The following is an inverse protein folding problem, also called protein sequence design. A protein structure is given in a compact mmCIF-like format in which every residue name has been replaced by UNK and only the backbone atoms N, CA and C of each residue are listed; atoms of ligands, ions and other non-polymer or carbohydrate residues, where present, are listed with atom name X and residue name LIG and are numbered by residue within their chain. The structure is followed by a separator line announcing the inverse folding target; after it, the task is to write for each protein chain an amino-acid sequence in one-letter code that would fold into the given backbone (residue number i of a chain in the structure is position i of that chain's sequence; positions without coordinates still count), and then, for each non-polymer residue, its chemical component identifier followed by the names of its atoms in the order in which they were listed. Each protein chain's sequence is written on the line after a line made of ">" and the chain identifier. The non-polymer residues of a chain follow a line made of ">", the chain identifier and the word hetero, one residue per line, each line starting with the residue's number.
data_IF_424702882685
#
_entry.id   IF_424702882685
#
_cell.length_a   1.000
_cell.length_b   1.000
_cell.length_c   1.000
_cell.angle_alpha   90.00
_cell.angle_beta   90.00
_cell.angle_gamma   90.00
#
_symmetry.space_group_name_H-M   'P 1'
#
loop_
_entity.id
_entity.type
_entity.pdbx_description
1 polymer ?
#
# COMPACT_ATOMS: atom_id res chain seq x y z
N UNK A 1 39.04 14.12 18.67
CA UNK A 1 38.37 14.46 17.29
C UNK A 1 37.16 15.18 17.46
N UNK A 2 37.68 16.37 17.00
CA UNK A 2 36.05 17.63 17.39
C UNK A 2 35.44 17.52 16.09
N UNK A 3 34.13 16.61 17.05
CA UNK A 3 32.82 17.02 15.91
C UNK A 3 32.11 18.46 15.77
N UNK A 4 31.85 18.56 14.16
CA UNK A 4 31.49 20.11 14.51
C UNK A 4 29.76 20.21 14.57
N UNK A 5 29.95 21.27 15.78
CA UNK A 5 28.32 21.58 16.00
C UNK A 5 27.40 22.54 14.96
N UNK A 6 26.34 22.62 14.52
CA UNK A 6 25.88 23.43 13.69
C UNK A 6 24.25 23.91 14.75
N UNK A 7 24.31 25.17 14.42
CA UNK A 7 23.19 25.62 14.81
C UNK A 7 21.89 24.82 14.43
N UNK A 8 20.45 24.49 15.80
CA UNK A 8 19.32 24.36 15.16
C UNK A 8 18.46 25.12 14.76
N UNK A 9 18.19 25.85 13.78
CA UNK A 9 18.05 27.09 12.74
C UNK A 9 16.59 25.97 11.60
N UNK A 10 16.10 27.29 11.40
CA UNK A 10 15.14 27.33 10.07
C UNK A 10 16.37 26.51 8.94
N UNK A 11 17.45 26.82 8.49
CA UNK A 11 18.21 25.99 7.81
C UNK A 11 18.73 24.88 8.28
N UNK A 12 18.28 23.85 9.48
CA UNK A 12 19.10 22.63 9.62
C UNK A 12 18.86 21.48 8.46
N UNK A 13 17.48 21.70 7.72
CA UNK A 13 17.14 20.28 6.43
C UNK A 13 17.83 20.91 5.75
N UNK A 14 18.29 21.91 5.35
CA UNK A 14 18.96 22.45 4.10
C UNK A 14 20.08 21.90 4.12
N UNK A 15 20.44 21.99 5.22
CA UNK A 15 22.12 21.84 5.59
C UNK A 15 22.00 19.70 5.84
N UNK A 16 21.11 19.02 6.57
CA UNK A 16 20.64 17.91 6.51
C UNK A 16 20.89 17.23 5.10
N UNK A 17 20.17 17.26 4.29
CA UNK A 17 19.89 17.17 2.49
C UNK A 17 21.28 17.62 2.14
N UNK A 18 22.12 19.26 2.35
CA UNK A 18 23.17 19.01 1.32
C UNK A 18 24.44 17.95 2.21
N UNK A 19 24.46 17.67 3.54
CA UNK A 19 25.09 16.80 3.64
C UNK A 19 24.83 15.01 4.05
N UNK A 20 24.04 14.76 3.15
CA UNK A 20 23.42 13.27 2.90
C UNK A 20 23.01 12.68 4.31
N UNK A 21 22.66 13.32 5.32
CA UNK A 21 22.50 12.88 6.79
C UNK A 21 21.17 12.12 6.17
N UNK A 22 21.06 10.60 6.54
CA UNK A 22 20.30 9.42 7.00
C UNK A 22 19.78 9.19 8.06
N UNK A 23 20.61 9.27 9.33
CA UNK A 23 20.43 9.21 10.42
C UNK A 23 20.61 10.16 11.52
N UNK A 24 19.60 10.52 12.45
CA UNK A 24 20.01 11.19 13.34
C UNK A 24 19.50 10.39 14.64
N UNK A 25 20.88 10.71 15.86
CA UNK A 25 20.69 10.15 17.06
C UNK A 25 20.28 11.35 18.24
N UNK A 26 19.36 11.21 18.80
CA UNK A 26 18.49 11.92 19.81
C UNK A 26 18.89 11.57 21.64
N UNK A 27 19.49 12.68 21.92
CA UNK A 27 19.44 12.25 23.23
C UNK A 27 17.65 12.27 23.88
N UNK A 28 17.49 10.94 24.61
CA UNK A 28 16.29 10.76 25.52
C UNK A 28 15.47 12.20 26.03
N UNK A 29 16.63 12.99 27.14
CA UNK A 29 16.27 14.23 27.25
C UNK A 29 15.97 14.51 26.51
N UNK A 30 16.21 15.32 25.26
CA UNK A 30 15.57 16.02 24.01
C UNK A 30 14.17 15.56 23.07
N UNK A 31 13.71 14.70 23.24
CA UNK A 31 13.15 14.10 22.64
C UNK A 31 11.72 14.90 22.82
N UNK A 32 11.04 15.15 24.19
CA UNK A 32 9.99 15.85 24.53
C UNK A 32 10.13 17.33 23.92
N UNK A 33 11.06 17.87 23.89
CA UNK A 33 11.40 19.33 23.39
C UNK A 33 11.00 18.94 21.53
N UNK A 34 11.52 18.45 21.05
CA UNK A 34 11.51 18.14 19.80
C UNK A 34 10.06 17.32 19.00
N UNK A 35 9.56 17.04 19.97
CA UNK A 35 8.03 16.64 19.90
C UNK A 35 7.09 18.15 19.95
N UNK A 36 7.54 18.75 21.11
CA UNK A 36 6.31 19.75 20.95
C UNK A 36 6.70 20.85 19.90
N UNK A 37 7.79 20.80 19.32
CA UNK A 37 8.64 21.52 18.35
C UNK A 37 8.08 21.59 16.55
N UNK A 38 7.52 20.38 16.61
CA UNK A 38 7.30 19.72 15.37
C UNK A 38 8.69 19.74 14.59
N UNK A 39 9.70 19.66 14.99
CA UNK A 39 10.68 19.35 14.19
C UNK A 39 10.65 17.50 13.93
N UNK A 40 10.47 16.48 14.79
CA UNK A 40 10.15 15.33 14.19
C UNK A 40 9.38 14.89 13.14
N UNK A 41 8.52 15.55 13.16
CA UNK A 41 7.36 15.65 11.44
C UNK A 41 8.42 15.49 10.43
N UNK A 42 9.17 17.14 10.41
CA UNK A 42 9.66 17.34 9.99
C UNK A 42 11.03 16.14 9.47
N UNK A 43 11.65 15.80 10.32
CA UNK A 43 12.32 14.64 9.98
C UNK A 43 11.94 13.73 9.21
N UNK A 44 11.01 13.15 10.05
CA UNK A 44 10.14 11.72 9.21
C UNK A 44 9.99 12.28 7.56
N UNK A 45 9.65 13.16 7.68
CA UNK A 45 8.92 13.92 6.25
C UNK A 45 9.82 13.81 5.26
N UNK A 46 11.65 14.15 5.83
CA UNK A 46 12.35 13.70 4.83
C UNK A 46 13.43 12.39 4.65
N UNK A 47 13.04 11.09 5.16
CA UNK A 47 13.36 10.06 5.13
C UNK A 47 14.23 10.16 5.97
N UNK A 48 14.67 10.90 6.91
CA UNK A 48 15.48 10.65 8.37
C UNK A 48 15.24 9.74 9.27
N UNK A 49 15.93 8.67 9.48
CA UNK A 49 15.72 7.92 10.70
C UNK A 49 16.03 7.88 11.47
N UNK A 50 15.22 8.26 12.94
CA UNK A 50 15.30 8.96 14.14
C UNK A 50 15.91 7.69 14.83
N UNK A 51 16.98 7.85 15.58
CA UNK A 51 17.19 6.53 16.66
C UNK A 51 17.78 7.31 18.27
N UNK A 52 17.21 6.55 19.14
CA UNK A 52 17.53 7.46 20.75
C UNK A 52 18.21 6.36 21.36
N UNK A 53 19.01 6.56 22.18
CA UNK A 53 20.03 5.86 23.26
C UNK A 53 18.82 5.97 24.19
N UNK A 54 18.70 4.40 24.78
CA UNK A 54 17.59 4.02 25.91
C UNK A 54 18.36 4.96 27.36
N UNK A 55 17.39 5.14 28.44
CA UNK A 55 17.86 5.40 29.35
C UNK A 55 19.11 4.77 30.12
N UNK A 56 20.44 4.84 30.74
CA UNK A 56 21.23 4.12 31.43
C UNK A 56 20.83 2.91 32.11
N UNK A 57 19.63 3.12 32.46
CA UNK A 57 18.82 1.72 33.57
C UNK A 57 18.25 0.67 33.06
N UNK A 58 18.26 1.00 31.63
CA UNK A 58 17.94 -0.11 30.29
C UNK A 58 18.93 -0.77 29.59
N UNK A 59 19.76 -0.15 29.93
CA UNK A 59 21.55 -0.91 29.28
C UNK A 59 22.16 -2.11 29.84
N UNK A 60 21.47 -2.68 30.02
CA UNK A 60 21.57 -4.22 30.58
C UNK A 60 21.75 -5.30 30.04
N UNK A 61 20.71 -5.04 28.73
CA UNK A 61 21.08 -6.27 27.71
C UNK A 61 21.65 -5.37 25.97
N UNK A 62 22.22 -6.26 25.47
CA UNK A 62 22.97 -6.08 24.33
C UNK A 62 22.03 -5.21 22.65
N UNK A 63 22.00 -3.82 23.70
CA UNK A 63 21.68 -2.94 22.46
C UNK A 63 21.28 -1.31 22.84
N UNK A 64 22.56 -0.34 22.75
CA UNK A 64 23.00 0.82 22.65
C UNK A 64 22.20 1.74 22.12
N UNK A 65 21.51 1.38 21.09
CA UNK A 65 20.49 2.42 20.04
C UNK A 65 19.72 1.77 19.48
N UNK A 66 18.16 2.35 19.64
CA UNK A 66 16.86 1.37 19.49
C UNK A 66 16.19 2.74 18.41
N UNK A 67 16.37 1.96 17.08
CA UNK A 67 15.06 2.93 16.12
C UNK A 67 13.91 3.42 17.35
N UNK A 68 13.90 4.50 16.84
CA UNK A 68 12.22 4.99 16.91
C UNK A 68 11.22 4.81 16.28
N UNK A 69 10.31 4.22 16.56
CA UNK A 69 9.33 3.62 15.65
C UNK A 69 8.07 5.09 15.74
N UNK A 70 7.87 5.15 15.01
CA UNK A 70 6.73 6.47 14.91
C UNK A 70 5.28 6.00 15.93
N UNK A 71 5.20 5.22 16.30
CA UNK A 71 4.12 3.88 16.94
C UNK A 71 4.22 4.30 18.48
N UNK A 72 5.77 4.56 18.87
CA UNK A 72 6.67 4.62 20.15
C UNK A 72 5.95 6.41 20.40
N UNK A 73 5.33 7.10 19.85
CA UNK A 73 5.51 8.64 19.93
C UNK A 73 3.30 8.58 19.81
N UNK A 74 3.04 7.85 19.38
CA UNK A 74 1.31 7.92 19.34
C UNK A 74 1.29 8.04 20.84
N UNK A 75 0.51 9.39 21.01
CA UNK A 75 -0.50 9.43 22.08
C UNK A 75 -1.88 8.81 22.06
N UNK A 76 -1.59 7.42 21.44
CA UNK A 76 -3.36 6.62 21.50
C UNK A 76 -2.65 5.02 21.62
N UNK A 77 -3.45 4.17 21.82
CA UNK A 77 -3.06 2.90 21.81
C UNK A 77 -2.64 2.68 19.91
N UNK A 78 -1.62 1.71 19.91
CA UNK A 78 -1.56 0.80 18.90
C UNK A 78 -3.10 0.40 18.61
N UNK A 79 -3.10 0.45 16.92
CA UNK A 79 -4.53 -0.77 16.57
C UNK A 79 -4.19 -1.99 16.69
N UNK A 80 -4.93 -2.78 17.45
CA UNK A 80 -4.87 -4.12 17.79
C UNK A 80 -5.50 -4.73 16.55
N UNK A 81 -4.52 -6.16 16.03
CA UNK A 81 -5.07 -6.84 15.06
C UNK A 81 -5.42 -8.35 15.43
N UNK A 82 -6.16 -9.00 15.01
CA UNK A 82 -6.11 -10.50 15.82
C UNK A 82 -4.78 -11.40 14.96
N UNK A 83 -3.41 -11.23 15.14
CA UNK A 83 -2.72 -11.46 14.36
C UNK A 83 -2.37 -13.17 14.59
N UNK A 84 -3.29 -13.72 15.26
CA UNK A 84 -3.39 -15.28 14.90
C UNK A 84 -4.44 -15.54 13.91
N UNK A 85 -5.21 -15.05 13.53
CA UNK A 85 -5.90 -15.30 12.56
C UNK A 85 -5.66 -15.26 10.88
N UNK A 86 -4.99 -14.29 11.16
CA UNK A 86 -3.81 -13.44 9.87
C UNK A 86 -2.76 -14.70 9.89
N UNK A 87 -1.84 -14.90 10.93
CA UNK A 87 -1.23 -15.74 10.49
C UNK A 87 -1.65 -17.10 10.39
N UNK A 88 -3.21 -17.53 10.47
CA UNK A 88 -3.44 -19.08 10.45
C UNK A 88 -4.05 -19.37 8.56
N UNK A 89 -4.17 -17.84 7.96
CA UNK A 89 -4.79 -17.91 6.58
C UNK A 89 -3.40 -17.71 5.37
N UNK A 90 -2.05 -16.95 6.22
CA UNK A 90 -0.58 -16.40 5.65
C UNK A 90 -0.08 -17.74 5.64
N UNK A 91 0.17 -18.67 6.94
CA UNK A 91 0.90 -19.70 7.18
C UNK A 91 0.91 -20.68 6.30
N UNK A 92 2.50 -20.98 5.44
CA UNK A 92 2.56 -22.07 4.67
C UNK A 92 1.88 -22.17 3.23
N UNK A 93 1.38 -20.62 2.66
CA UNK A 93 0.56 -20.34 1.79
C UNK A 93 1.78 -19.83 0.83
N UNK A 94 1.91 -19.45 -0.54
CA UNK A 94 2.52 -19.03 -1.37
C UNK A 94 1.79 -17.32 -1.76
N UNK A 95 2.15 -16.40 -1.70
CA UNK A 95 2.05 -14.68 -1.25
C UNK A 95 2.51 -13.95 -2.02
N UNK A 96 2.23 -13.54 -3.00
CA UNK A 96 2.17 -12.34 -4.32
C UNK A 96 2.36 -11.25 -3.95
N UNK A 97 2.97 -10.14 -3.74
CA UNK A 97 3.29 -8.77 -3.62
C UNK A 97 3.68 -8.01 -4.89
N UNK A 98 3.02 -7.36 -5.29
CA UNK A 98 3.15 -6.79 -6.64
C UNK A 98 3.11 -5.26 -6.22
N UNK A 99 4.10 -4.45 -6.74
CA UNK A 99 4.87 -2.88 -6.25
C UNK A 99 5.37 -3.42 -5.02
N UNK A 100 6.30 -4.41 -4.76
CA UNK A 100 6.61 -4.90 -3.65
C UNK A 100 7.91 -3.94 -3.50
N UNK A 101 8.62 -3.26 -3.92
CA UNK A 101 9.44 -2.16 -3.59
C UNK A 101 8.92 -0.55 -3.45
N UNK A 102 7.81 -0.25 -3.67
CA UNK A 102 6.83 0.72 -2.90
C UNK A 102 6.64 0.57 -1.51
N UNK A 103 6.41 2.14 -0.76
CA UNK A 103 6.46 2.43 0.39
C UNK A 103 5.40 0.74 1.01
N UNK A 104 4.31 0.96 0.48
CA UNK A 104 3.02 0.36 1.07
C UNK A 104 3.78 -1.31 0.26
N UNK A 105 4.20 -1.60 -0.41
CA UNK A 105 4.24 -3.00 -1.32
C UNK A 105 5.36 -3.78 0.22
N UNK A 106 6.37 -2.59 0.60
CA UNK A 106 7.72 -3.15 1.11
C UNK A 106 7.11 -3.01 2.70
N UNK A 107 6.27 -2.57 3.23
CA UNK A 107 5.43 -3.00 4.61
C UNK A 107 5.08 -3.88 4.66
N UNK A 108 4.21 -4.40 3.29
CA UNK A 108 3.37 -5.32 3.61
C UNK A 108 4.27 -6.61 3.54
N UNK A 109 5.06 -6.47 3.29
CA UNK A 109 6.15 -8.06 2.65
C UNK A 109 6.84 -8.13 3.93
N UNK A 110 7.77 -6.98 4.38
CA UNK A 110 7.70 -7.02 6.25
C UNK A 110 6.93 -7.72 7.26
N UNK A 111 5.83 -7.27 7.06
CA UNK A 111 4.74 -8.11 8.08
C UNK A 111 4.22 -9.52 7.50
N UNK A 112 4.54 -10.21 6.11
CA UNK A 112 4.14 -10.98 5.58
C UNK A 112 5.24 -12.23 6.22
N UNK A 113 6.46 -11.02 6.42
CA UNK A 113 7.63 -12.25 6.53
C UNK A 113 7.31 -12.83 7.47
N UNK A 114 6.64 -12.13 8.58
CA UNK A 114 6.93 -12.66 9.71
C UNK A 114 5.88 -13.30 10.44
N UNK A 115 5.10 -13.69 9.35
CA UNK A 115 3.89 -14.52 9.48
C UNK A 115 4.27 -15.74 8.83
N UNK A 116 5.24 -16.70 8.40
CA UNK A 116 5.54 -17.66 7.80
C UNK A 116 5.39 -18.64 6.69
N UNK A 117 5.07 -17.31 5.81
CA UNK A 117 4.46 -18.11 4.48
C UNK A 117 5.52 -18.93 4.24
N UNK A 118 4.74 -19.96 2.95
CA UNK A 118 5.65 -21.13 2.27
C UNK A 118 6.53 -19.97 1.11
N UNK A 119 6.20 -19.54 0.71
CA UNK A 119 6.82 -18.83 -0.23
C UNK A 119 6.39 -17.06 -0.17
N UNK A 120 6.90 -16.11 -0.43
CA UNK A 120 7.06 -14.65 -1.16
C UNK A 120 7.54 -14.96 -1.98
N UNK A 121 6.19 -13.67 -3.14
CA UNK A 121 6.58 -13.62 -4.35
C UNK A 121 6.60 -12.21 -4.90
N UNK A 122 7.59 -11.42 -4.62
CA UNK A 122 7.88 -9.97 -4.86
C UNK A 122 8.45 -9.80 -6.11
N UNK A 123 7.39 -8.67 -6.62
CA UNK A 123 7.02 -8.31 -8.14
C UNK A 123 6.80 -7.07 -8.38
N UNK A 124 8.12 -6.31 -8.98
CA UNK A 124 8.09 -5.11 -8.85
C UNK A 124 8.65 -4.49 -10.33
N UNK A 125 8.69 -3.39 -11.17
CA UNK A 125 9.47 -2.77 -12.14
C UNK A 125 10.63 -1.55 -11.91
N UNK A 126 10.85 -1.70 -10.43
CA UNK A 126 11.86 -1.03 -9.81
C UNK A 126 13.03 -1.95 -9.39
N UNK A 127 14.01 -2.31 -10.50
CA UNK A 127 15.26 -3.59 -10.10
C UNK A 127 15.83 -2.73 -8.38
N UNK A 128 16.36 -1.94 -8.53
CA UNK A 128 17.06 -1.62 -7.26
C UNK A 128 16.48 -1.34 -5.62
N UNK A 129 15.40 -1.01 -5.92
CA UNK A 129 14.49 -0.78 -4.72
C UNK A 129 14.18 -2.18 -4.65
N UNK A 130 13.68 -3.01 -5.32
CA UNK A 130 12.78 -4.17 -5.08
C UNK A 130 14.67 -5.43 -4.39
N UNK A 131 15.86 -4.89 -5.14
CA UNK A 131 17.09 -5.61 -4.46
C UNK A 131 16.93 -5.32 -2.92
N UNK A 132 16.86 -4.18 -2.87
CA UNK A 132 17.13 -3.66 -1.33
C UNK A 132 15.64 -4.10 -0.38
N UNK A 133 14.83 -4.43 -0.87
CA UNK A 133 14.24 -5.40 -0.15
C UNK A 133 14.36 -6.77 -0.23
N UNK A 134 14.88 -7.37 -1.32
CA UNK A 134 15.46 -8.75 -1.12
C UNK A 134 16.67 -9.27 -0.06
N UNK A 135 17.80 -7.78 -0.19
CA UNK A 135 18.63 -8.21 0.74
C UNK A 135 18.13 -7.96 2.32
N UNK A 136 17.47 -7.39 2.56
CA UNK A 136 16.55 -6.69 3.86
C UNK A 136 15.97 -8.14 4.41
N UNK A 137 15.31 -9.11 3.71
CA UNK A 137 14.68 -9.91 3.65
C UNK A 137 15.89 -11.57 4.02
N UNK A 138 16.75 -11.48 3.86
CA UNK A 138 18.29 -12.45 3.65
C UNK A 138 18.54 -12.13 5.12
N UNK A 139 18.23 -11.23 5.28
CA UNK A 139 19.44 -10.66 6.44
C UNK A 139 18.60 -10.85 7.79
N UNK A 140 16.83 -10.57 7.73
CA UNK A 140 16.53 -10.88 8.79
C UNK A 140 15.62 -12.38 8.76
N UNK A 141 15.49 -12.93 7.59
CA UNK A 141 14.70 -14.36 7.49
C UNK A 141 15.07 -15.10 6.97
N UNK A 142 16.27 -15.33 7.32
CA UNK A 142 17.43 -16.79 6.35
C UNK A 142 16.67 -17.77 6.12
N UNK A 143 15.59 -18.45 6.82
CA UNK A 143 14.59 -19.34 6.36
C UNK A 143 13.26 -19.45 5.36
N UNK A 144 13.12 -17.89 5.52
CA UNK A 144 11.73 -17.71 4.28
C UNK A 144 12.72 -17.78 3.00
N UNK A 145 11.99 -18.56 2.32
CA UNK A 145 11.85 -18.94 0.69
C UNK A 145 10.97 -17.58 0.08
N UNK A 146 12.13 -16.93 -0.87
CA UNK A 146 11.65 -15.58 -1.68
C UNK A 146 12.27 -15.36 -2.46
N UNK A 147 11.00 -15.14 -3.96
CA UNK A 147 10.76 -15.14 -4.74
C UNK A 147 11.25 -13.58 -5.59
N UNK A 148 12.30 -12.76 -6.11
CA UNK A 148 11.96 -11.97 -6.74
C UNK A 148 11.87 -11.61 -8.18
N UNK A 149 11.43 -10.96 -8.33
CA UNK A 149 11.36 -10.85 -9.74
C UNK A 149 10.65 -9.36 -10.66
N UNK A 150 11.71 -9.18 -11.36
CA UNK A 150 11.46 -8.21 -12.27
C UNK A 150 10.59 -7.96 -13.01
N UNK A 151 9.02 -7.51 -13.05
CA UNK A 151 8.39 -7.51 -14.00
C UNK A 151 7.46 -5.59 -13.84
N UNK A 152 7.38 -5.67 -15.46
CA UNK A 152 5.81 -4.80 -14.82
C UNK A 152 4.46 -5.62 -15.31
N UNK A 153 3.24 -4.81 -14.35
CA UNK A 153 2.06 -5.39 -14.14
C UNK A 153 1.43 -5.11 -15.44
N UNK A 154 1.88 -4.14 -16.08
CA UNK A 154 1.03 -3.62 -17.39
C UNK A 154 1.37 -5.09 -18.48
N UNK A 155 2.99 -5.74 -18.54
CA UNK A 155 3.20 -6.77 -19.52
C UNK A 155 2.49 -7.68 -19.02
N UNK A 156 1.06 -8.33 -19.55
CA UNK A 156 0.05 -9.64 -19.30
C UNK A 156 1.07 -10.41 -19.70
N UNK A 157 1.77 -10.53 -20.71
CA UNK A 157 2.58 -12.22 -21.18
C UNK A 157 3.88 -12.06 -20.15
N UNK A 158 4.35 -11.52 -19.61
CA UNK A 158 5.28 -12.05 -18.01
C UNK A 158 5.01 -12.35 -16.89
N UNK A 159 3.53 -11.05 -16.54
CA UNK A 159 2.92 -11.40 -15.52
C UNK A 159 1.83 -12.87 -15.91
N UNK A 160 1.67 -13.53 -16.67
CA UNK A 160 1.08 -14.67 -17.02
C UNK A 160 2.26 -15.86 -16.91
N UNK A 161 3.45 -15.82 -17.30
CA UNK A 161 4.18 -16.36 -17.29
C UNK A 161 4.63 -16.36 -15.44
N UNK A 162 4.72 -15.56 -14.95
CA UNK A 162 4.80 -15.18 -13.54
C UNK A 162 4.06 -15.93 -12.12
N UNK A 163 2.60 -15.95 -13.14
CA UNK A 163 1.56 -16.99 -12.39
C UNK A 163 1.64 -18.08 -12.57
N UNK A 164 1.45 -18.71 -13.84
CA UNK A 164 1.67 -20.05 -14.19
C UNK A 164 2.88 -20.57 -13.43
N UNK A 165 4.21 -20.32 -13.75
CA UNK A 165 5.46 -20.73 -12.62
C UNK A 165 5.12 -21.22 -11.09
N UNK A 166 4.40 -19.71 -10.35
CA UNK A 166 4.41 -19.31 -8.95
C UNK A 166 3.38 -19.60 -8.57
N UNK A 167 2.27 -19.64 -9.20
CA UNK A 167 0.80 -20.60 -8.66
C UNK A 167 0.63 -19.38 -6.91
N UNK A 168 0.28 -18.12 -6.76
CA UNK A 168 -0.10 -17.91 -5.85
C UNK A 168 -1.22 -18.33 -5.34
N UNK A 169 -1.18 -18.33 -3.87
CA UNK A 169 -2.77 -18.61 -3.38
C UNK A 169 -3.55 -17.25 -2.88
N UNK A 170 -1.96 -16.07 -2.49
CA UNK A 170 -2.77 -15.26 -2.29
C UNK A 170 -2.51 -13.65 -2.82
N UNK A 171 -3.41 -12.78 -3.60
CA UNK A 171 -2.23 -11.45 -4.12
C UNK A 171 -2.68 -10.35 -3.32
N UNK A 172 -1.10 -9.54 -3.39
CA UNK A 172 -1.57 -8.54 -2.52
C UNK A 172 -1.09 -7.10 -4.01
N UNK A 173 -2.29 -6.27 -4.68
CA UNK A 173 -1.79 -5.85 -5.29
C UNK A 173 -1.90 -4.32 -5.00
N UNK A 174 -0.42 -3.87 -5.15
CA UNK A 174 -0.14 -2.56 -4.60
C UNK A 174 0.60 -1.64 -6.04
N UNK A 175 1.10 -2.68 -6.54
CA UNK A 175 1.30 -1.86 -7.87
C UNK A 175 0.97 -0.44 -8.45
N UNK A 176 1.44 0.41 -8.61
CA UNK A 176 0.71 1.82 -9.29
C UNK A 176 1.01 3.05 -9.51
N UNK A 177 1.44 3.63 -10.14
CA UNK A 177 1.94 5.47 -9.88
C UNK A 177 0.81 6.13 -9.12
N UNK A 178 1.31 6.99 -8.65
CA UNK A 178 0.88 7.48 -7.23
C UNK A 178 1.04 9.30 -7.32
N UNK A 179 1.64 9.53 -8.00
CA UNK A 179 2.31 10.89 -7.72
C UNK A 179 1.51 12.27 -8.82
N UNK A 180 0.41 12.40 -8.31
CA UNK A 180 -0.84 13.53 -9.14
C UNK A 180 -0.14 14.56 -10.00
N UNK A 181 0.92 15.06 -9.70
CA UNK A 181 1.32 15.85 -10.83
C UNK A 181 1.90 15.49 -11.91
N UNK A 182 2.71 14.41 -12.05
CA UNK A 182 3.11 13.54 -12.88
C UNK A 182 2.71 12.50 -13.56
N UNK A 183 1.81 12.20 -13.21
CA UNK A 183 0.41 11.06 -13.77
C UNK A 183 -0.40 12.20 -14.63
N UNK A 184 -0.84 13.41 -13.80
CA UNK A 184 -1.41 14.61 -15.26
C UNK A 184 -0.62 14.74 -16.06
N UNK A 185 0.79 14.77 -16.40
CA UNK A 185 1.59 15.04 -17.55
C UNK A 185 1.31 13.77 -18.17
N UNK A 186 1.58 12.64 -17.59
CA UNK A 186 1.83 11.07 -18.37
C UNK A 186 0.19 10.44 -18.14
N UNK A 187 -0.79 10.71 -18.19
CA UNK A 187 -2.34 9.75 -18.38
C UNK A 187 -2.46 8.84 -18.93
N UNK A 188 -1.45 8.53 -20.40
CA UNK A 188 -0.88 7.07 -20.61
C UNK A 188 -0.62 5.99 -20.03
N UNK A 189 0.55 6.55 -19.21
CA UNK A 189 1.18 5.89 -18.32
C UNK A 189 0.35 5.49 -16.89
N UNK A 190 -0.71 6.49 -16.36
CA UNK A 190 -1.65 6.06 -15.19
C UNK A 190 -2.29 4.65 -15.77
N UNK A 191 -3.04 5.29 -17.14
CA UNK A 191 -3.88 4.24 -17.43
C UNK A 191 -3.17 2.37 -17.54
N UNK A 192 -1.59 2.29 -18.29
CA UNK A 192 -1.20 1.45 -18.49
C UNK A 192 -1.13 0.80 -17.19
N UNK A 193 -0.20 1.30 -15.96
CA UNK A 193 0.09 0.64 -14.96
C UNK A 193 -1.37 0.60 -14.01
N UNK A 194 -2.23 1.45 -14.08
CA UNK A 194 -3.20 1.55 -12.78
C UNK A 194 -4.45 0.65 -12.94
N UNK A 195 -4.63 0.84 -14.18
CA UNK A 195 -6.11 -0.06 -15.03
C UNK A 195 -5.40 -1.35 -15.74
N UNK A 196 -4.45 -1.16 -16.72
CA UNK A 196 -4.17 -1.88 -17.29
C UNK A 196 -3.59 -3.36 -16.56
N UNK A 197 -2.79 -2.82 -15.71
CA UNK A 197 -2.19 -3.77 -14.53
C UNK A 197 -2.68 -4.53 -13.69
N UNK A 198 -4.02 -3.70 -13.02
CA UNK A 198 -4.80 -4.08 -12.40
C UNK A 198 -5.56 -5.34 -13.20
N UNK A 199 -6.09 -5.01 -14.54
CA UNK A 199 -6.41 -5.63 -15.24
C UNK A 199 -6.08 -7.07 -15.45
N UNK A 200 -5.00 -7.00 -15.37
CA UNK A 200 -3.68 -8.16 -15.68
C UNK A 200 -4.16 -8.99 -14.77
N UNK A 201 -3.38 -8.19 -13.07
CA UNK A 201 -4.06 -8.92 -12.23
C UNK A 201 -4.62 -9.36 -11.60
N UNK A 202 -6.05 -9.13 -11.82
CA UNK A 202 -7.06 -9.48 -11.25
C UNK A 202 -7.96 -10.66 -12.45
N UNK A 203 -7.49 -10.58 -13.88
CA UNK A 203 -8.08 -11.86 -14.71
C UNK A 203 -7.26 -13.00 -14.30
N UNK A 204 -5.19 -12.70 -14.49
CA UNK A 204 -4.82 -13.81 -13.96
C UNK A 204 -4.94 -14.64 -13.13
N UNK A 205 -5.90 -13.65 -11.32
CA UNK A 205 -6.04 -14.42 -10.31
C UNK A 205 -6.82 -15.04 -10.51
N UNK A 206 -8.18 -14.71 -11.44
CA UNK A 206 -9.01 -15.50 -11.78
C UNK A 206 -8.97 -16.96 -12.49
N UNK A 207 -7.70 -16.70 -13.57
CA UNK A 207 -7.03 -17.95 -14.01
C UNK A 207 -6.23 -18.58 -13.72
N UNK A 208 -5.83 -18.31 -12.64
CA UNK A 208 -5.09 -19.26 -12.14
C UNK A 208 -5.30 -19.79 -10.52
N UNK A 209 -7.28 -19.45 -10.49
CA UNK A 209 -7.42 -19.86 -8.89
C UNK A 209 -6.79 -19.00 -8.18
N UNK A 210 -6.68 -18.05 -7.63
CA UNK A 210 -5.96 -16.88 -6.67
C UNK A 210 -7.13 -16.90 -5.52
N UNK A 211 -6.69 -18.11 -4.28
CA UNK A 211 -7.61 -17.57 -3.28
C UNK A 211 -8.25 -16.06 -2.90
N UNK A 212 -7.75 -15.45 -2.76
CA UNK A 212 -7.88 -13.93 -2.54
C UNK A 212 -6.83 -12.72 -3.08
N UNK A 213 -7.84 -12.09 -3.63
CA UNK A 213 -7.02 -10.51 -4.53
C UNK A 213 -7.26 -9.52 -3.92
N UNK A 214 -6.06 -8.17 -3.09
CA UNK A 214 -6.51 -7.75 -2.62
C UNK A 214 -6.24 -6.45 -3.22
N UNK A 215 -6.74 -5.59 -3.59
CA UNK A 215 -6.03 -4.42 -4.91
C UNK A 215 -6.12 -3.06 -3.36
N UNK A 216 -5.32 -2.60 -3.76
CA UNK A 216 -4.61 -1.27 -2.72
C UNK A 216 -4.73 0.02 -3.66
N UNK A 217 -5.76 0.32 -2.69
CA UNK A 217 -6.37 1.58 -3.54
C UNK A 217 -5.99 3.06 -2.99
N UNK A 218 -6.74 4.07 -3.05
CA UNK A 218 -6.11 5.73 -2.29
C UNK A 218 -7.58 5.94 -1.98
N UNK A 219 -7.77 6.70 -0.79
CA UNK A 219 -8.76 7.52 -0.22
C UNK A 219 -9.97 8.18 -1.62
N UNK A 220 -9.09 9.04 -1.57
CA UNK A 220 -9.48 10.05 -3.19
C UNK A 220 -10.03 9.48 -4.51
N UNK A 221 -9.99 8.40 -4.50
CA UNK A 221 -10.70 7.20 -5.67
C UNK A 221 -11.82 7.23 -5.74
N UNK A 222 -12.17 7.69 -3.83
CA UNK A 222 -13.93 7.62 -4.25
C UNK A 222 -14.68 8.99 -5.00
N UNK A 223 -13.84 10.12 -5.24
CA UNK A 223 -14.12 11.15 -5.63
C UNK A 223 -13.04 11.71 -6.21
N UNK A 224 -12.53 11.54 -7.39
CA UNK A 224 -11.53 11.84 -7.95
C UNK A 224 -11.57 12.97 -8.75
N UNK A 225 -10.41 13.93 -8.86
CA UNK A 225 -10.09 14.81 -9.18
C UNK A 225 -8.97 15.15 -10.67
N UNK A 226 -8.42 14.26 -10.40
CA UNK A 226 -7.03 14.07 -11.30
C UNK A 226 -6.71 13.25 -12.07
N UNK A 227 -6.55 12.57 -12.84
CA UNK A 227 -6.17 11.27 -14.10
C UNK A 227 -5.43 10.45 -12.52
N UNK A 228 -4.71 10.30 -12.01
CA UNK A 228 -4.33 9.33 -11.29
C UNK A 228 -5.49 8.71 -10.08
N UNK A 229 -5.99 9.68 -9.63
CA UNK A 229 -7.50 9.32 -8.79
C UNK A 229 -8.52 8.39 -10.07
N UNK A 230 -8.71 9.42 -11.22
CA UNK A 230 -9.58 8.83 -12.18
C UNK A 230 -9.41 7.15 -12.54
N UNK A 231 -7.99 6.91 -12.46
CA UNK A 231 -7.34 5.76 -13.04
C UNK A 231 -7.04 4.44 -11.75
N UNK A 232 -7.31 5.18 -10.71
CA UNK A 232 -7.82 4.02 -9.61
C UNK A 232 -9.37 3.86 -9.32
N UNK A 233 -9.58 4.80 -9.53
CA UNK A 233 -11.28 4.27 -9.75
C UNK A 233 -11.81 3.92 -10.91
N UNK A 234 -11.40 3.56 -11.97
CA UNK A 234 -11.81 2.51 -12.97
C UNK A 234 -11.20 1.43 -12.79
N UNK A 235 -9.84 1.23 -12.35
CA UNK A 235 -9.63 0.14 -11.81
C UNK A 235 -9.95 -0.90 -10.45
N UNK A 236 -10.84 0.32 -9.49
CA UNK A 236 -11.20 -0.46 -8.48
C UNK A 236 -12.60 -0.71 -9.06
N UNK A 237 -13.79 -0.14 -10.11
CA UNK A 237 -15.02 -0.61 -10.85
C UNK A 237 -14.47 -1.95 -11.73
N UNK A 238 -13.31 -2.30 -12.35
CA UNK A 238 -13.42 -3.47 -12.75
C UNK A 238 -13.01 -4.89 -11.69
N UNK A 239 -12.47 -4.66 -10.75
CA UNK A 239 -12.02 -5.64 -9.66
C UNK A 239 -13.81 -5.67 -8.81
N UNK A 240 -14.57 -4.94 -8.76
CA UNK A 240 -15.73 -5.02 -7.85
C UNK A 240 -16.52 -5.68 -8.88
N UNK A 241 -16.58 -5.68 -10.64
CA UNK A 241 -17.64 -6.32 -11.53
C UNK A 241 -17.32 -7.53 -11.31
N UNK A 242 -15.36 -8.12 -11.56
CA UNK A 242 -14.92 -9.38 -11.75
C UNK A 242 -15.55 -10.24 -10.40
N UNK A 243 -15.36 -9.55 -9.18
CA UNK A 243 -15.73 -10.44 -8.22
C UNK A 243 -16.83 -10.69 -8.70
N UNK A 244 -18.06 -9.93 -8.34
CA UNK A 244 -19.90 -9.78 -8.43
C UNK A 244 -19.72 -11.14 -9.60
N UNK A 245 -18.91 -11.02 -10.71
CA UNK A 245 -19.44 -12.39 -11.80
C UNK A 245 -19.01 -13.28 -11.10
N UNK A 246 -17.75 -13.69 -10.83
CA UNK A 246 -17.06 -14.54 -10.23
C UNK A 246 -17.90 -15.66 -9.14
N UNK A 247 -18.62 -14.47 -7.77
CA UNK A 247 -19.66 -14.97 -7.11
C UNK A 247 -21.07 -15.28 -7.85
N UNK A 248 -21.23 -15.70 -9.10
CA UNK A 248 -22.46 -15.95 -10.05
C UNK A 248 -22.05 -17.52 -10.35
N UNK A 249 -20.53 -17.29 -10.97
CA UNK A 249 -20.10 -18.31 -12.24
C UNK A 249 -19.32 -19.63 -11.28
N UNK A 250 -18.68 -18.98 -10.40
CA UNK A 250 -17.65 -20.35 -9.63
C UNK A 250 -16.88 -20.14 -8.42
N UNK A 251 -17.44 -18.71 -7.68
CA UNK A 251 -16.82 -18.50 -6.25
C UNK A 251 -15.80 -19.21 -5.67
N UNK A 252 -14.58 -19.16 -6.88
CA UNK A 252 -13.39 -19.61 -6.57
C UNK A 252 -12.26 -18.49 -5.52
N UNK A 253 -12.73 -17.27 -6.19
CA UNK A 253 -11.90 -16.41 -6.14
C UNK A 253 -12.80 -14.85 -5.42
N UNK A 254 -12.11 -14.72 -4.11
CA UNK A 254 -12.59 -13.22 -3.92
C UNK A 254 -11.52 -12.28 -4.16
N UNK A 255 -12.55 -10.75 -4.10
CA UNK A 255 -11.43 -9.81 -4.41
C UNK A 255 -12.16 -8.73 -3.95
N UNK A 256 -11.01 -8.18 -3.30
CA UNK A 256 -11.13 -6.54 -2.55
C UNK A 256 -10.17 -5.45 -2.76
N UNK A 257 -11.17 -4.57 -2.41
CA UNK A 257 -10.65 -3.29 -2.45
C UNK A 257 -10.17 -2.89 -1.09
N UNK A 258 -8.76 -2.41 -0.79
CA UNK A 258 -8.49 -1.61 0.65
C UNK A 258 -8.00 -0.41 -0.08
N UNK A 259 -8.97 0.96 0.17
CA UNK A 259 -8.45 2.33 0.23
C UNK A 259 -7.36 2.82 1.32
N UNK A 260 -6.13 3.19 1.16
CA UNK A 260 -5.49 3.67 2.31
C UNK A 260 -5.89 5.13 2.24
N UNK A 261 -6.34 5.83 3.48
CA UNK A 261 -6.17 7.15 4.08
C UNK A 261 -5.13 8.03 3.68
N UNK A 262 -4.75 9.15 3.89
CA UNK A 262 -3.60 9.84 4.29
C UNK A 262 -3.26 9.47 5.77
N UNK A 263 -1.97 8.51 5.09
CA UNK A 263 -1.37 8.12 6.22
C UNK A 263 0.18 8.61 6.72
N UNK A 264 0.40 9.86 6.21
CA UNK A 264 1.18 10.48 7.07
C UNK A 264 1.49 11.29 8.21
N UNK A 265 2.27 10.86 8.89
CA UNK A 265 2.23 12.66 10.54
C UNK A 265 2.41 13.67 9.75
N UNK A 266 1.32 14.46 9.43
CA UNK A 266 1.24 15.56 9.20
C UNK A 266 0.32 16.29 10.46
N UNK A 267 0.43 16.84 11.82
CA UNK A 267 0.58 17.29 12.86
C UNK A 267 -0.85 16.32 13.64
N UNK A 268 -0.05 16.18 14.95
CA UNK A 268 -1.17 16.49 16.24
C UNK A 268 -2.14 15.11 15.88
N UNK A 269 -2.80 14.47 14.82
CA UNK A 269 -3.78 13.84 14.33
C UNK A 269 -4.01 12.59 13.46
N UNK A 270 -2.44 12.24 13.34
CA UNK A 270 -2.24 11.24 12.50
C UNK A 270 -3.44 9.73 13.31
N UNK A 271 -4.33 9.27 12.08
CA UNK A 271 -5.36 8.63 12.52
C UNK A 271 -4.79 7.15 12.77
N UNK A 272 -3.63 6.67 11.88
CA UNK A 272 -2.74 5.70 11.33
C UNK A 272 -1.54 5.27 10.92
N UNK A 273 -0.73 4.79 11.39
CA UNK A 273 0.72 5.08 11.00
C UNK A 273 0.45 4.07 9.50
N UNK A 274 1.47 3.65 8.70
CA UNK A 274 1.70 2.95 7.28
C UNK A 274 1.99 1.98 8.12
N UNK A 275 2.49 1.53 9.05
CA UNK A 275 2.68 -0.25 9.32
C UNK A 275 1.00 -1.04 10.24
N UNK A 276 0.38 0.19 10.76
CA UNK A 276 -0.98 -0.14 11.24
C UNK A 276 -2.09 -0.14 9.81
N UNK A 277 -1.42 0.36 9.30
CA UNK A 277 -2.72 0.76 7.76
C UNK A 277 -2.26 -0.61 6.95
N UNK A 278 -1.08 -1.02 6.86
CA UNK A 278 -0.45 -2.50 6.57
C UNK A 278 -1.59 -3.25 6.86
N UNK A 279 -1.16 -3.67 8.49
CA UNK A 279 -1.51 -4.24 9.61
C UNK A 279 -3.31 -4.62 8.77
N UNK A 280 -4.30 -3.54 8.84
CA UNK A 280 -5.50 -3.76 8.57
C UNK A 280 -5.34 -4.22 7.33
N UNK A 281 -4.93 -3.70 6.70
CA UNK A 281 -4.54 -4.35 5.11
C UNK A 281 -4.67 -6.39 4.90
N UNK A 282 -3.77 -6.69 6.06
CA UNK A 282 -3.43 -8.50 5.67
C UNK A 282 -4.94 -8.88 6.73
N UNK A 283 -5.04 -8.25 7.61
CA UNK A 283 -6.20 -8.45 8.27
C UNK A 283 -7.85 -8.56 7.31
N UNK A 284 -8.14 -7.40 6.47
CA UNK A 284 -9.05 -7.46 5.52
C UNK A 284 -8.84 -8.47 4.56
N UNK A 285 -7.76 -8.51 3.86
CA UNK A 285 -7.21 -9.51 3.03
C UNK A 285 -7.99 -10.93 3.29
N UNK A 286 -7.53 -11.40 4.60
CA UNK A 286 -7.74 -12.19 5.83
C UNK A 286 -9.09 -12.79 5.85
N UNK A 287 -10.12 -11.65 6.20
CA UNK A 287 -11.16 -11.83 6.92
C UNK A 287 -12.50 -11.01 6.36
N UNK A 288 -12.20 -10.56 4.84
CA UNK A 288 -13.05 -9.79 4.36
C UNK A 288 -13.64 -10.80 3.54
N UNK A 289 -15.25 -10.10 3.21
CA UNK A 289 -15.72 -10.84 2.05
C UNK A 289 -16.08 -9.94 0.94
N UNK A 290 -15.43 -10.46 -0.49
CA UNK A 290 -15.13 -10.11 -1.62
C UNK A 290 -16.18 -9.15 -2.37
N UNK A 291 -16.00 -8.47 -2.95
CA UNK A 291 -16.17 -7.18 -3.66
C UNK A 291 -16.98 -5.91 -3.23
N UNK A 292 -16.57 -6.19 -1.64
CA UNK A 292 -16.47 -4.83 -0.84
C UNK A 292 -15.03 -3.92 -0.97
N UNK A 293 -15.28 -2.50 -0.46
CA UNK A 293 -14.63 -1.74 -0.81
C UNK A 293 -14.25 -1.37 0.99
N UNK A 294 -12.92 -1.57 1.29
CA UNK A 294 -12.90 -0.87 2.88
C UNK A 294 -11.97 0.01 2.39
N UNK A 295 -12.04 1.01 3.70
CA UNK A 295 -11.29 2.40 3.65
C UNK A 295 -10.78 1.92 5.07
N UNK A 296 -9.88 2.06 5.19
CA UNK A 296 -8.22 2.45 6.19
C UNK A 296 -7.72 3.34 6.66
N UNK A 297 -8.48 4.07 7.65
CA UNK A 297 -6.98 5.61 8.02
C UNK A 297 -7.90 7.04 7.70
N UNK A 298 -8.95 6.90 6.90
CA UNK A 298 -10.10 7.75 6.69
C UNK A 298 -10.48 8.78 7.73
N UNK A 299 -10.11 10.09 7.16
CA UNK A 299 -11.14 11.20 8.22
C UNK A 299 -12.42 10.68 9.09
N UNK A 300 -12.59 10.16 10.44
CA UNK A 300 -13.61 9.53 10.60
C UNK A 300 -13.66 10.91 11.52
N UNK A 301 -15.46 11.35 11.51
CA UNK A 301 -15.55 11.85 13.28
C UNK A 301 -15.00 11.22 14.12
N UNK A 302 -14.40 12.51 14.86
CA UNK A 302 -13.28 12.28 16.27
C UNK A 302 -14.27 11.65 17.28
N UNK A 303 -13.88 10.32 17.74
CA UNK A 303 -13.78 9.40 18.89
C UNK A 303 -13.42 8.42 18.91
N UNK A 304 -12.28 8.45 19.79
CA UNK A 304 -11.08 7.25 20.16
C UNK A 304 -11.70 6.42 21.06
N UNK A 305 -12.87 6.06 20.81
CA UNK A 305 -12.91 4.45 21.71
C UNK A 305 -13.80 3.95 21.13
N UNK A 306 -13.40 2.45 20.96
CA UNK A 306 -14.01 0.99 20.61
C UNK A 306 -13.27 1.01 19.67
N UNK A 307 -12.69 -0.60 19.59
CA UNK A 307 -12.72 -1.72 18.56
C UNK A 307 -12.40 -1.55 17.49
N UNK A 308 -11.36 -2.15 17.05
CA UNK A 308 -10.67 -2.48 15.46
C UNK A 308 -11.97 -2.06 14.23
N UNK A 309 -13.68 -2.65 14.38
CA UNK A 309 -14.50 -2.15 13.15
C UNK A 309 -14.63 -1.07 13.50
N UNK A 310 -14.20 -0.38 13.51
CA UNK A 310 -14.85 1.40 13.42
C UNK A 310 -13.64 2.09 12.61
N UNK A 311 -12.17 1.74 12.45
CA UNK A 311 -11.44 2.08 12.02
C UNK A 311 -11.36 1.47 9.99
N UNK A 312 -12.11 0.55 10.06
CA UNK A 312 -12.75 0.55 8.74
C UNK A 312 -13.87 0.38 8.00
N UNK A 313 -14.12 0.76 7.80
CA UNK A 313 -15.32 1.40 7.08
C UNK A 313 -15.85 0.84 5.71
N UNK A 314 -16.87 -0.19 5.59
CA UNK A 314 -17.40 -1.01 4.65
C UNK A 314 -18.35 -0.28 2.88
N UNK A 315 -18.27 -0.46 1.71
CA UNK A 315 -18.56 0.03 0.85
C UNK A 315 -19.01 -1.17 0.16
N UNK A 316 -20.70 -1.50 0.21
CA UNK A 316 -20.73 -2.30 -1.11
C UNK A 316 -21.23 -1.45 -2.39
N UNK A 317 -20.41 -2.23 -3.42
CA UNK A 317 -20.95 -1.87 -4.88
C UNK A 317 -21.41 -2.58 -5.42
N UNK A 318 -22.19 -2.01 -6.34
CA UNK A 318 -23.24 -2.18 -7.05
C UNK A 318 -22.97 -2.13 -8.32
N UNK A 319 -22.09 -2.90 -8.97
CA UNK A 319 -21.31 -3.42 -10.00
C UNK A 319 -21.99 -4.52 -11.30
N UNK A 320 -23.53 -4.08 -11.83
CA UNK A 320 -23.71 -6.07 -11.85
C UNK A 320 -23.66 -5.92 -13.30
N UNK A 321 -22.94 -5.27 -14.22
CA UNK A 321 -22.97 -5.69 -15.89
C UNK A 321 -21.01 -5.74 -15.55
N UNK A 322 -20.42 -6.57 -15.39
CA UNK A 322 -19.27 -7.02 -15.67
C UNK A 322 -18.75 -7.32 -17.30
N UNK A 323 -19.78 -7.86 -18.23
CA UNK A 323 -19.06 -7.57 -20.03
C UNK A 323 -19.52 -6.00 -20.07
N UNK A 324 -20.10 -5.52 -19.68
CA UNK A 324 -19.73 -3.92 -20.08
C UNK A 324 -18.73 -3.39 -19.93
N UNK A 325 -18.33 -3.11 -18.57
CA UNK A 325 -17.36 -2.28 -17.89
C UNK A 325 -15.67 -2.74 -18.15
N UNK A 326 -16.07 -4.42 -19.05
CA UNK A 326 -15.00 -4.61 -19.65
C UNK A 326 -14.93 -4.47 -20.64
N UNK A 327 -15.32 -3.99 -21.56
CA UNK A 327 -15.63 -3.60 -22.47
C UNK A 327 -15.10 -2.33 -23.08
N UNK A 328 -15.66 -1.01 -21.62
CA UNK A 328 -15.27 -0.07 -21.92
C UNK A 328 -13.99 0.26 -21.69
N UNK A 329 -13.64 -0.37 -19.92
CA UNK A 329 -12.00 -0.69 -19.66
C UNK A 329 -11.07 -0.88 -20.82
N UNK A 330 -11.12 -2.11 -21.31
CA UNK A 330 -9.95 -2.38 -22.08
C UNK A 330 -10.27 -1.63 -23.47
N UNK A 331 -11.35 -1.35 -24.10
CA UNK A 331 -11.53 0.11 -25.00
C UNK A 331 -10.41 1.52 -24.36
N UNK A 332 -10.84 1.55 -23.08
CA UNK A 332 -9.70 2.84 -22.51
C UNK A 332 -8.49 2.75 -22.45
N UNK A 333 -7.83 1.42 -22.84
CA UNK A 333 -6.32 0.66 -22.08
C UNK A 333 -5.91 1.00 -23.55
N UNK A 334 -6.83 0.16 -24.73
CA UNK A 334 -6.58 0.32 -26.55
C UNK A 334 -6.55 1.95 -26.75
N UNK A 335 -7.49 2.83 -26.40
CA UNK A 335 -6.76 4.33 -26.69
C UNK A 335 -5.65 5.01 -25.82
N UNK A 336 -5.30 4.51 -24.98
CA UNK A 336 -4.22 4.99 -24.30
C UNK A 336 -2.81 4.77 -25.21
N UNK A 337 -2.77 4.43 -25.98
CA UNK A 337 -1.55 4.24 -27.15
C UNK A 337 -1.52 4.97 -28.36
N UNK A 338 -2.38 5.56 -28.23
CA UNK A 338 -2.95 6.84 -29.53
C UNK A 338 -3.38 7.84 -29.37
N UNK A 339 -4.04 7.94 -28.49
CA UNK A 339 -4.82 9.23 -27.98
C UNK A 339 -4.42 10.08 -27.33
N UNK A 340 -5.09 11.60 -27.43
CA UNK A 340 -4.32 12.71 -26.47
C UNK A 340 -5.08 12.44 -25.02
N UNK A 341 -4.17 13.01 -24.35
CA UNK A 341 -4.24 13.03 -23.03
C UNK A 341 -5.69 13.88 -22.68
N UNK A 342 -6.33 15.08 -22.93
CA UNK A 342 -8.00 15.38 -23.32
C UNK A 342 -8.73 14.38 -22.96
N UNK A 343 -9.01 13.60 -24.50
CA UNK A 343 -9.91 12.67 -24.48
C UNK A 343 -9.49 11.51 -23.66
N UNK A 344 -8.28 10.79 -22.93
CA UNK A 344 -8.32 9.66 -21.91
C UNK A 344 -8.67 9.97 -21.05
N UNK A 345 -8.76 11.63 -20.38
CA UNK A 345 -9.21 11.93 -19.54
C UNK A 345 -10.54 11.70 -19.15
N UNK A 346 -11.45 12.51 -20.70
CA UNK A 346 -12.70 12.53 -20.80
C UNK A 346 -13.44 10.62 -20.90
N UNK A 347 -12.46 9.90 -21.62
CA UNK A 347 -13.07 8.55 -21.63
C UNK A 347 -12.34 8.20 -19.94
N UNK A 348 -11.78 8.15 -19.33
CA UNK A 348 -11.84 7.87 -17.52
C UNK A 348 -13.39 8.58 -16.78
N UNK A 349 -13.82 9.69 -17.15
CA UNK A 349 -14.87 10.37 -16.69
C UNK A 349 -16.31 10.04 -17.08
N UNK A 350 -16.51 9.94 -17.91
CA UNK A 350 -17.37 8.71 -18.54
C UNK A 350 -17.57 7.25 -18.14
N UNK A 351 -16.10 6.52 -17.74
CA UNK A 351 -16.66 4.96 -16.97
C UNK A 351 -17.19 5.42 -15.60
N UNK A 352 -16.19 6.36 -14.98
CA UNK A 352 -16.93 6.50 -13.94
C UNK A 352 -18.13 7.41 -13.39
N UNK A 353 -18.61 7.90 -13.54
CA UNK A 353 -20.32 8.10 -13.59
C UNK A 353 -21.33 6.52 -14.45
N UNK A 354 -20.88 5.70 -14.78
CA UNK A 354 -21.92 5.08 -15.23
C UNK A 354 -21.98 4.03 -14.20
N UNK A 355 -21.08 3.81 -13.08
CA UNK A 355 -20.84 2.86 -11.87
C UNK A 355 -20.55 3.55 -10.94
N UNK A 356 -21.48 4.90 -10.05
CA UNK A 356 -21.67 5.26 -9.47
C UNK A 356 -21.39 4.24 -8.14
N UNK A 357 -20.99 4.88 -7.03
CA UNK A 357 -20.68 4.22 -5.35
C UNK A 357 -22.28 4.10 -4.65
N UNK A 358 -23.06 3.16 -4.68
CA UNK A 358 -23.84 3.13 -3.82
C UNK A 358 -23.94 3.97 -2.58
N UNK A 359 -25.17 4.76 -2.88
CA UNK A 359 -25.07 5.57 -1.27
C UNK A 359 -25.66 4.64 -0.40
N UNK A 360 -24.81 4.66 0.51
CA UNK A 360 -25.24 3.66 1.65
C UNK A 360 -26.06 4.54 2.44
N UNK A 361 -27.37 4.65 2.76
CA UNK A 361 -28.08 4.97 3.84
C UNK A 361 -28.17 4.85 4.72
#
# INVERSE_FOLDING_TARGET
>A
MGCRVYPNDEQLFDRLKKKKVDTIIISPSKVSDLENSGMLDKLFSHDIHVMTVPPLSDCMDDGLIKDIQIEDWLRREPVQVDVRKITAHIEGRRVMVTGAAGAVGREIVRQLATLNPYQLILVDQAESPLYDVQLELSDHWKNLEVRVLVADVANRTRMEAIFEETRPQLVFHSAAYKHVQLMDDFVSEAIQTNISGTVNIADLAVKYRVSRMVMISAANARHPENAMEYSKRVAEIYVQSSDCRLKRDTGETDMFIVRLGEVYPTNTHCLITLSEACMLTLEVGVMGDGGEVYIVGGPGDGLLDSVISEKIKREKASVDDYEHVREEVLALVQHSYTEKKAILIGLMKKIVPIFPLSSTQ
#
